data_IF_121557789610
#
_entry.id   IF_121557789610
#
_cell.length_a   1.000
_cell.length_b   1.000
_cell.length_c   1.000
_cell.angle_alpha   90.00
_cell.angle_beta   90.00
_cell.angle_gamma   90.00
#
_symmetry.space_group_name_H-M   'P 1'
#
loop_
_entity.id
_entity.type
_entity.pdbx_description
1 polymer ?
#
# COMPACT_ATOMS: atom_id res chain seq x y z
N UNK A 1 -6.82 24.03 19.07
CA UNK A 1 -8.45 23.91 19.31
C UNK A 1 -8.55 21.98 19.14
N UNK A 2 -8.00 21.24 18.98
CA UNK A 2 -8.11 19.95 19.07
C UNK A 2 -7.79 19.54 20.18
N UNK A 3 -6.46 19.47 20.73
CA UNK A 3 -6.34 19.16 21.80
C UNK A 3 -6.80 19.32 22.83
N UNK A 4 -7.03 20.74 23.14
CA UNK A 4 -8.19 21.60 24.14
C UNK A 4 -9.23 20.47 24.38
N UNK A 5 -10.19 20.20 22.93
CA UNK A 5 -11.32 19.46 23.18
C UNK A 5 -10.92 18.43 23.24
N UNK A 6 -10.35 17.70 23.29
CA UNK A 6 -9.78 16.34 23.57
C UNK A 6 -9.91 16.40 25.02
N UNK A 7 -9.14 17.07 25.76
CA UNK A 7 -8.71 17.20 27.19
C UNK A 7 -10.05 17.92 27.92
N UNK A 8 -10.96 18.40 27.46
CA UNK A 8 -12.65 18.96 27.84
C UNK A 8 -13.43 17.62 27.94
N UNK A 9 -12.88 16.48 27.26
CA UNK A 9 -13.86 15.19 27.45
C UNK A 9 -14.41 14.83 25.86
N UNK A 10 -13.90 15.66 24.93
CA UNK A 10 -14.58 15.40 23.66
C UNK A 10 -14.06 13.28 23.15
N UNK A 11 -15.56 12.73 22.78
CA UNK A 11 -15.13 11.72 22.13
C UNK A 11 -14.74 11.59 20.90
N UNK A 12 -12.93 11.18 20.76
CA UNK A 12 -12.36 11.22 19.74
C UNK A 12 -12.71 9.83 18.84
N UNK A 13 -13.72 8.91 19.23
CA UNK A 13 -13.90 7.80 19.00
C UNK A 13 -14.86 7.74 18.22
N UNK A 14 -15.88 8.57 18.15
CA UNK A 14 -16.86 9.20 17.20
C UNK A 14 -16.61 8.48 15.71
N UNK A 15 -17.15 7.96 15.03
CA UNK A 15 -16.96 7.75 13.31
C UNK A 15 -18.43 8.30 12.75
N UNK A 16 -18.04 8.34 11.78
CA UNK A 16 -18.79 9.50 10.64
C UNK A 16 -20.13 8.32 9.91
N UNK A 17 -20.84 8.57 9.31
CA UNK A 17 -21.75 7.46 8.55
C UNK A 17 -20.54 7.04 7.68
N UNK A 18 -19.83 7.41 6.76
CA UNK A 18 -18.90 6.50 5.74
C UNK A 18 -17.47 6.08 6.31
N UNK A 19 -17.98 5.97 7.99
CA UNK A 19 -17.06 4.45 8.53
C UNK A 19 -15.57 5.27 9.20
N UNK A 20 -15.47 6.63 8.62
CA UNK A 20 -14.13 7.61 9.05
C UNK A 20 -14.24 8.43 10.58
N UNK A 21 -12.95 8.11 11.41
CA UNK A 21 -13.17 9.14 12.61
C UNK A 21 -12.02 10.22 12.31
N UNK A 22 -11.81 10.45 12.77
CA UNK A 22 -10.96 12.36 13.05
C UNK A 22 -9.41 11.55 12.46
N UNK A 23 -8.65 10.21 13.09
CA UNK A 23 -7.41 9.93 11.91
C UNK A 23 -7.54 9.93 10.85
N UNK A 24 -8.49 9.27 10.02
CA UNK A 24 -9.06 9.07 8.74
C UNK A 24 -9.26 10.53 8.28
N UNK A 25 -9.36 11.44 8.62
CA UNK A 25 -10.15 13.15 8.53
C UNK A 25 -8.66 13.75 8.25
N UNK A 26 -7.79 13.73 8.79
CA UNK A 26 -7.08 14.89 9.11
C UNK A 26 -5.90 14.45 8.23
N UNK A 27 -4.73 15.40 7.74
CA UNK A 27 -4.02 15.57 6.32
C UNK A 27 -2.37 16.24 6.86
N UNK A 28 -2.26 16.77 8.46
CA UNK A 28 -1.51 17.75 8.83
C UNK A 28 -0.73 17.44 10.06
N UNK A 29 0.67 17.51 10.17
CA UNK A 29 1.21 17.29 11.05
C UNK A 29 1.16 17.86 12.30
N UNK A 30 0.57 19.00 12.38
CA UNK A 30 0.26 19.21 13.49
C UNK A 30 -1.12 18.14 14.32
N UNK A 31 -2.06 18.11 13.26
CA UNK A 31 -3.13 16.74 14.09
C UNK A 31 -2.50 15.44 14.14
N UNK A 32 -1.26 14.99 13.37
CA UNK A 32 -0.74 13.98 13.42
C UNK A 32 0.06 13.61 15.19
N UNK A 33 1.34 15.21 15.37
CA UNK A 33 1.24 15.50 16.68
C UNK A 33 0.26 15.49 18.04
N UNK A 34 -0.88 16.06 17.53
CA UNK A 34 -2.04 16.23 18.97
C UNK A 34 -2.62 14.58 18.88
N UNK A 35 -2.82 13.70 18.06
CA UNK A 35 -3.42 12.37 18.25
C UNK A 35 -2.14 11.82 19.05
N UNK A 36 -1.14 11.34 18.24
CA UNK A 36 0.34 11.23 19.18
C UNK A 36 0.13 10.81 20.88
N UNK A 37 0.01 12.42 20.79
CA UNK A 37 0.33 12.78 22.26
C UNK A 37 -1.14 12.08 23.57
N UNK A 38 -2.30 12.17 22.55
CA UNK A 38 -3.51 11.83 23.29
C UNK A 38 -3.94 10.15 22.95
N UNK A 39 -2.77 9.71 22.28
CA UNK A 39 -3.05 8.33 21.72
C UNK A 39 -3.83 6.96 23.13
N UNK A 40 -3.78 7.78 23.92
CA UNK A 40 -4.71 6.48 24.96
C UNK A 40 -5.55 6.51 25.14
N UNK A 41 -6.52 8.19 24.79
CA UNK A 41 -8.09 7.80 24.67
C UNK A 41 -8.30 7.47 23.14
N UNK A 42 -7.86 7.14 22.70
CA UNK A 42 -8.22 6.60 20.95
C UNK A 42 -8.18 4.97 21.45
N UNK A 43 -9.53 4.23 20.99
CA UNK A 43 -9.52 2.93 20.77
C UNK A 43 -8.54 2.28 18.90
N UNK A 44 -7.82 1.43 19.79
CA UNK A 44 -7.19 0.57 18.59
C UNK A 44 -8.56 0.09 17.68
N UNK A 45 -8.01 0.42 16.68
CA UNK A 45 -9.18 -0.26 15.88
C UNK A 45 -9.03 -0.61 13.94
N UNK A 46 -9.61 -1.18 13.48
CA UNK A 46 -8.84 -0.81 11.45
C UNK A 46 -9.66 1.17 11.28
N UNK A 47 -8.43 1.28 10.73
CA UNK A 47 -8.27 2.68 9.80
C UNK A 47 -8.33 2.43 8.92
N UNK A 48 -9.22 2.97 7.77
CA UNK A 48 -9.78 2.68 6.65
C UNK A 48 -9.03 4.19 5.59
N UNK A 49 -7.84 3.60 4.66
CA UNK A 49 -7.20 4.77 4.06
C UNK A 49 -7.34 4.81 3.08
N UNK A 50 -7.87 6.31 2.25
CA UNK A 50 -8.12 6.30 1.32
C UNK A 50 -7.29 7.06 0.41
N UNK A 51 -6.02 8.11 1.18
CA UNK A 51 -5.01 8.95 1.19
C UNK A 51 -4.21 9.11 1.71
N UNK A 52 -2.80 8.95 1.11
CA UNK A 52 -1.75 9.65 2.13
C UNK A 52 -0.78 10.62 1.56
N UNK A 53 -0.01 11.31 2.04
CA UNK A 53 1.50 11.53 1.82
C UNK A 53 2.78 11.05 2.48
N UNK A 54 4.19 11.72 2.27
CA UNK A 54 5.03 10.99 2.82
C UNK A 54 4.93 11.04 4.33
N UNK A 55 4.15 12.25 5.24
CA UNK A 55 3.74 12.78 6.59
C UNK A 55 2.65 11.78 6.96
N UNK A 56 2.02 10.81 6.33
CA UNK A 56 0.95 10.29 6.53
C UNK A 56 1.65 9.18 6.32
N UNK A 57 1.97 8.58 5.70
CA UNK A 57 2.71 6.76 5.81
C UNK A 57 3.78 6.78 7.01
N UNK A 58 4.27 8.08 7.26
CA UNK A 58 5.07 7.69 8.81
C UNK A 58 4.02 7.74 9.89
N UNK A 59 3.27 8.63 9.81
CA UNK A 59 1.86 8.80 11.08
C UNK A 59 1.06 7.05 10.86
N UNK A 60 1.10 6.82 10.03
CA UNK A 60 0.11 5.18 10.05
C UNK A 60 0.93 3.83 10.14
N UNK A 61 2.52 4.31 10.35
CA UNK A 61 3.42 3.31 10.62
C UNK A 61 3.16 3.88 12.33
N UNK A 62 3.54 4.83 12.57
CA UNK A 62 3.69 4.88 14.46
C UNK A 62 2.62 4.43 14.58
N UNK A 63 1.15 4.75 14.30
CA UNK A 63 -0.37 4.39 14.80
C UNK A 63 -0.04 2.56 14.44
N UNK A 64 0.03 2.18 13.63
CA UNK A 64 0.13 0.65 13.37
C UNK A 64 1.47 -0.28 14.68
N UNK A 65 2.46 0.52 14.89
CA UNK A 65 3.14 0.02 16.11
C UNK A 65 2.83 0.57 17.71
N UNK A 66 1.91 1.04 17.15
CA UNK A 66 0.99 1.52 18.72
C UNK A 66 -0.46 0.69 18.59
N UNK A 67 -0.33 -0.48 17.65
CA UNK A 67 -1.55 -1.45 17.65
C UNK A 67 -2.99 -1.35 16.74
N UNK A 68 -2.68 0.16 15.67
CA UNK A 68 -3.68 -0.38 15.28
C UNK A 68 -3.84 -0.97 13.70
N UNK A 69 -5.22 -1.73 13.33
CA UNK A 69 -4.97 -2.25 12.30
C UNK A 69 -4.81 -1.14 10.49
N UNK A 70 -3.91 -1.31 9.91
CA UNK A 70 -4.24 -0.43 8.39
C UNK A 70 -4.80 -0.98 7.73
N UNK A 71 -6.26 -0.62 7.10
CA UNK A 71 -6.29 -1.39 5.48
C UNK A 71 -6.47 0.14 4.89
N UNK A 72 -5.48 -0.49 3.76
CA UNK A 72 -5.69 0.78 2.18
C UNK A 72 -7.35 0.22 1.73
N UNK A 73 -8.13 1.23 1.05
CA UNK A 73 -8.77 1.31 0.04
C UNK A 73 -8.01 1.00 -0.95
N UNK A 74 -8.52 -0.89 -2.00
CA UNK A 74 -8.34 -1.61 -2.64
C UNK A 74 -8.26 -0.44 -3.74
N UNK A 75 -9.86 -0.09 -4.09
CA UNK A 75 -10.27 0.48 -5.61
C UNK A 75 -9.42 2.10 -5.61
N UNK A 76 -9.25 2.46 -4.30
CA UNK A 76 -8.48 4.12 -5.14
C UNK A 76 -7.73 4.52 -3.77
N UNK A 77 -6.36 4.75 -3.54
CA UNK A 77 -5.79 5.73 -3.08
C UNK A 77 -5.09 6.30 -3.45
N UNK A 78 -5.28 7.76 -3.18
CA UNK A 78 -4.50 9.00 -3.93
C UNK A 78 -3.06 9.07 -2.36
N UNK A 79 -1.73 9.14 -3.22
CA UNK A 79 -0.93 9.45 -2.60
C UNK A 79 -0.53 11.19 -3.54
N UNK A 80 -0.35 11.98 -2.82
CA UNK A 80 -0.04 13.75 -2.99
C UNK A 80 1.45 13.72 -2.23
N UNK A 81 2.37 13.57 -3.15
CA UNK A 81 3.60 13.66 -2.62
C UNK A 81 4.13 13.93 -3.80
N UNK A 82 5.69 14.14 -4.17
CA UNK A 82 6.83 14.43 -4.96
C UNK A 82 7.17 12.81 -5.38
N UNK A 83 7.14 12.54 -7.10
CA UNK A 83 7.68 11.53 -7.61
C UNK A 83 8.98 10.74 -6.92
N UNK A 84 9.73 11.47 -6.07
CA UNK A 84 10.49 11.04 -5.37
C UNK A 84 10.38 9.90 -4.39
N UNK A 85 9.46 10.58 -3.71
CA UNK A 85 8.95 9.81 -2.34
C UNK A 85 7.78 9.05 -2.80
N UNK A 86 7.06 8.77 -3.34
CA UNK A 86 6.68 7.23 -4.06
C UNK A 86 7.39 6.00 -3.71
N UNK A 87 8.18 5.66 -4.12
CA UNK A 87 8.78 4.34 -3.80
C UNK A 87 9.07 4.16 -1.92
N UNK A 88 9.38 5.31 -1.43
CA UNK A 88 9.54 5.13 0.19
C UNK A 88 8.20 5.57 0.93
N UNK A 89 7.13 5.72 0.64
CA UNK A 89 5.70 5.60 0.69
C UNK A 89 5.15 4.55 0.51
N UNK A 90 5.19 4.18 -0.96
CA UNK A 90 4.89 2.40 -0.95
C UNK A 90 5.63 1.28 0.03
N UNK A 91 6.49 1.62 0.30
CA UNK A 91 7.49 0.24 1.28
C UNK A 91 7.05 0.21 2.42
N UNK A 92 7.36 1.79 3.21
CA UNK A 92 6.20 2.46 4.51
C UNK A 92 4.32 1.72 4.41
N UNK A 93 3.86 1.78 3.04
CA UNK A 93 2.67 1.40 3.69
C UNK A 93 2.44 -0.27 3.15
N UNK A 94 3.22 -0.69 2.17
CA UNK A 94 3.97 -2.20 2.62
C UNK A 94 3.99 -3.17 3.43
N UNK A 95 4.64 -2.35 4.72
CA UNK A 95 4.88 -2.64 6.19
C UNK A 95 3.58 -2.98 6.70
N UNK A 96 2.69 -1.50 6.92
CA UNK A 96 1.72 -1.63 7.53
C UNK A 96 0.44 -2.50 7.25
N UNK A 97 0.32 -2.44 6.03
CA UNK A 97 -0.68 -3.30 5.09
C UNK A 97 -0.48 -4.11 3.52
N UNK A 98 -0.96 -5.46 3.71
CA UNK A 98 -0.93 -5.97 2.43
C UNK A 98 -1.24 -4.62 0.73
N UNK A 99 -0.84 -4.52 0.34
CA UNK A 99 -0.91 -3.34 -0.86
C UNK A 99 -0.79 -3.82 -1.94
N UNK A 100 -0.53 -4.92 -2.15
CA UNK A 100 -0.08 -5.57 -3.85
C UNK A 100 -1.56 -5.51 -4.70
N UNK A 101 -2.82 -5.65 -4.16
CA UNK A 101 -3.71 -5.54 -5.10
C UNK A 101 -4.63 -3.90 -5.31
N UNK A 102 -3.92 -2.88 -4.34
CA UNK A 102 -4.65 -1.92 -4.20
C UNK A 102 -4.37 -0.83 -5.64
N UNK A 103 -5.20 0.19 -6.24
CA UNK A 103 -5.17 1.13 -7.09
C UNK A 103 -4.64 2.41 -6.49
N UNK A 104 -3.22 2.81 -6.83
CA UNK A 104 -2.97 3.78 -6.06
C UNK A 104 -2.77 4.87 -7.97
N UNK A 105 -3.04 6.04 -6.84
CA UNK A 105 -3.32 7.40 -7.93
C UNK A 105 -2.56 8.68 -7.39
N UNK A 106 -2.24 9.58 -7.96
CA UNK A 106 -1.63 11.08 -7.62
C UNK A 106 -3.16 11.68 -7.29
N UNK A 107 -2.87 12.74 -7.30
CA UNK A 107 -3.38 13.96 -6.21
C UNK A 107 -4.66 14.18 -7.87
N UNK A 108 -4.37 13.98 -8.82
CA UNK A 108 -4.81 14.56 -10.55
C UNK A 108 -5.95 13.18 -10.87
N UNK A 109 -6.03 12.13 -9.60
CA UNK A 109 -6.26 10.76 -10.25
C UNK A 109 -6.33 9.75 -10.93
N UNK A 110 -4.50 10.30 -11.85
CA UNK A 110 -4.09 9.76 -13.01
C UNK A 110 -3.56 8.58 -12.21
N UNK A 111 -3.61 7.46 -12.56
CA UNK A 111 -2.67 5.87 -12.28
C UNK A 111 -1.46 6.62 -11.98
N UNK A 112 -0.90 6.39 -11.01
CA UNK A 112 0.51 6.37 -10.24
C UNK A 112 1.91 6.10 -11.25
N UNK A 113 1.91 5.00 -12.03
CA UNK A 113 2.49 4.54 -12.59
C UNK A 113 2.56 5.00 -14.18
N UNK A 114 1.45 6.45 -14.71
CA UNK A 114 1.48 6.60 -15.65
C UNK A 114 2.41 7.61 -15.74
N UNK A 115 2.81 7.97 -16.84
CA UNK A 115 3.62 8.84 -17.23
C UNK A 115 5.08 9.85 -16.31
N UNK A 116 4.99 8.57 -15.28
CA UNK A 116 6.74 9.05 -14.25
C UNK A 116 7.70 8.04 -14.97
N UNK A 117 9.12 7.92 -14.42
CA UNK A 117 9.63 7.60 -14.19
C UNK A 117 9.75 6.01 -14.38
N UNK A 118 10.03 5.40 -15.54
CA UNK A 118 10.27 3.65 -16.18
C UNK A 118 10.80 3.07 -14.93
N UNK A 119 11.80 3.30 -14.53
CA UNK A 119 12.34 2.51 -13.75
C UNK A 119 11.81 2.43 -12.02
N UNK A 120 11.29 3.26 -11.60
CA UNK A 120 9.81 3.28 -10.32
C UNK A 120 8.87 2.31 -11.08
N UNK A 121 8.24 2.35 -11.98
CA UNK A 121 6.99 1.43 -12.52
C UNK A 121 7.58 0.10 -12.33
N UNK A 122 9.02 -0.53 -13.23
CA UNK A 122 9.59 -1.63 -12.72
C UNK A 122 9.91 -1.67 -11.52
N UNK A 123 10.49 -0.82 -10.82
CA UNK A 123 10.59 -1.70 -9.65
C UNK A 123 9.28 -1.70 -8.87
N UNK A 124 7.73 -0.97 -9.05
CA UNK A 124 6.89 -1.46 -8.78
C UNK A 124 6.21 -2.90 -9.59
N UNK A 125 6.30 -3.09 -10.58
CA UNK A 125 6.38 -4.06 -11.16
C UNK A 125 7.33 -5.35 -10.26
N UNK A 126 8.13 -5.20 -10.61
CA UNK A 126 9.41 -6.42 -9.34
C UNK A 126 8.63 -6.16 -8.02
N UNK A 127 8.35 -5.52 -7.07
CA UNK A 127 7.95 -5.89 -5.86
C UNK A 127 6.23 -6.40 -5.99
N UNK A 128 5.62 -6.23 -6.90
CA UNK A 128 4.09 -7.15 -6.88
C UNK A 128 3.42 -6.20 -6.75
N UNK A 129 3.40 -4.90 -6.82
CA UNK A 129 2.35 -4.06 -6.69
C UNK A 129 2.17 -3.96 -8.04
N UNK A 130 0.33 -3.59 -7.88
CA UNK A 130 -1.09 -3.93 -9.20
C UNK A 130 -0.72 -2.33 -9.96
N UNK A 131 0.55 -2.75 -11.01
CA UNK A 131 0.41 -2.02 -12.07
C UNK A 131 0.05 -2.41 -13.18
N UNK A 132 -1.68 -1.93 -13.54
CA UNK A 132 -2.30 -1.86 -15.15
C UNK A 132 -1.74 -1.44 -16.40
N UNK A 133 -0.88 -2.13 -17.52
CA UNK A 133 -0.32 -1.69 -18.21
C UNK A 133 -0.84 -0.79 -19.25
N UNK A 134 -2.06 -1.40 -19.59
CA UNK A 134 -3.44 -0.57 -20.26
C UNK A 134 -3.64 0.85 -20.34
N UNK A 135 -3.56 1.51 -18.62
CA UNK A 135 -3.62 2.82 -18.16
C UNK A 135 -2.51 3.58 -18.65
N UNK A 136 -0.95 2.86 -19.47
CA UNK A 136 0.36 3.26 -19.62
C UNK A 136 0.32 3.48 -21.95
N UNK A 137 -1.07 3.43 -22.21
CA UNK A 137 -1.23 3.04 -23.26
C UNK A 137 -1.12 4.62 -23.73
N UNK A 138 -0.52 4.95 -24.78
CA UNK A 138 0.25 6.15 -25.56
C UNK A 138 1.29 6.53 -24.74
N UNK A 139 1.43 6.48 -23.70
CA UNK A 139 3.01 6.76 -23.25
C UNK A 139 4.61 6.27 -24.41
N UNK A 140 5.39 7.22 -24.48
CA UNK A 140 6.60 6.68 -24.92
C UNK A 140 7.57 5.62 -24.58
N UNK A 141 7.00 5.25 -23.19
CA UNK A 141 7.67 3.67 -22.46
C UNK A 141 7.02 2.96 -22.11
N UNK A 142 5.73 2.90 -22.85
CA UNK A 142 4.64 1.83 -22.64
C UNK A 142 5.33 0.48 -23.18
N UNK A 143 5.37 0.41 -24.26
CA UNK A 143 6.38 -0.88 -25.19
C UNK A 143 7.24 -1.33 -24.30
N UNK A 144 7.81 -0.76 -23.75
CA UNK A 144 9.03 -1.17 -22.85
C UNK A 144 8.79 -1.95 -21.09
N UNK A 145 7.83 -0.83 -20.87
CA UNK A 145 7.06 -1.74 -19.87
C UNK A 145 6.05 -2.95 -19.33
N UNK A 146 5.96 -3.46 -20.96
CA UNK A 146 4.85 -4.42 -21.14
C UNK A 146 6.04 -5.43 -21.65
N UNK A 147 7.37 -5.60 -22.50
CA UNK A 147 8.56 -6.07 -22.67
C UNK A 147 8.74 -6.64 -21.13
N UNK A 148 8.46 -5.72 -20.52
CA UNK A 148 9.62 -6.06 -18.89
C UNK A 148 8.77 -6.99 -18.27
N UNK A 149 7.38 -6.99 -18.17
CA UNK A 149 6.86 -7.80 -17.46
C UNK A 149 6.62 -8.61 -17.72
N UNK A 150 6.26 -9.07 -19.04
CA UNK A 150 6.26 -10.31 -19.93
C UNK A 150 7.35 -11.21 -19.70
N UNK A 151 8.84 -10.43 -20.44
CA UNK A 151 9.89 -11.17 -19.40
C UNK A 151 9.90 -11.71 -18.03
N UNK A 152 9.72 -10.98 -17.19
CA UNK A 152 9.52 -11.54 -15.65
C UNK A 152 9.10 -12.69 -15.32
N UNK A 153 7.28 -12.31 -15.89
CA UNK A 153 6.16 -13.14 -15.90
C UNK A 153 6.79 -14.72 -16.38
N UNK A 154 7.59 -14.72 -17.73
CA UNK A 154 7.93 -15.80 -17.85
C UNK A 154 9.01 -16.58 -17.58
N UNK A 155 9.88 -15.64 -16.46
CA UNK A 155 11.52 -16.19 -15.78
C UNK A 155 10.35 -16.89 -14.28
N UNK A 156 9.48 -15.85 -14.13
CA UNK A 156 9.02 -16.73 -12.54
C UNK A 156 8.26 -18.22 -13.25
N UNK A 157 7.23 -18.01 -13.99
CA UNK A 157 6.94 -19.28 -14.47
C UNK A 157 7.97 -20.12 -14.76
N UNK A 158 9.15 -20.15 -15.66
CA UNK A 158 9.97 -21.05 -15.48
C UNK A 158 11.06 -21.70 -14.30
N UNK A 159 10.97 -20.68 -13.53
CA UNK A 159 11.48 -21.06 -12.15
C UNK A 159 10.16 -22.22 -11.38
N UNK A 160 9.21 -21.95 -11.06
CA UNK A 160 7.95 -22.76 -10.99
C UNK A 160 8.14 -23.94 -11.15
N UNK A 161 8.24 -24.18 -12.81
CA UNK A 161 7.98 -25.34 -13.92
C UNK A 161 9.26 -26.17 -13.24
N UNK A 162 10.89 -25.36 -13.10
CA UNK A 162 12.26 -25.87 -12.91
C UNK A 162 12.17 -26.73 -11.28
N UNK A 163 11.33 -26.06 -10.38
CA UNK A 163 11.47 -26.23 -8.91
C UNK A 163 10.36 -27.46 -8.58
N UNK A 164 9.07 -27.50 -9.53
CA UNK A 164 8.48 -29.05 -9.45
C UNK A 164 8.49 -30.13 -10.44
N UNK A 165 10.02 -30.01 -10.99
CA UNK A 165 10.48 -31.03 -11.48
C UNK A 165 11.39 -31.71 -10.66
N UNK A 166 11.91 -30.74 -9.72
CA UNK A 166 12.72 -31.63 -8.71
C UNK A 166 12.22 -32.03 -7.36
N UNK A 167 10.86 -32.49 -7.48
CA UNK A 167 10.61 -33.05 -6.50
C UNK A 167 10.20 -34.52 -6.78
N UNK A 168 11.11 -35.78 -5.96
CA UNK A 168 11.26 -37.08 -6.33
C UNK A 168 9.91 -37.39 -6.17
N UNK A 169 8.94 -38.12 -7.24
CA UNK A 169 7.76 -38.56 -7.25
C UNK A 169 7.97 -39.98 -6.06
N UNK A 170 7.04 -39.57 -4.46
CA UNK A 170 7.60 -40.99 -3.36
C UNK A 170 7.23 -42.35 -4.43
N UNK A 171 8.56 -42.92 -4.27
CA UNK A 171 8.72 -44.31 -4.89
C UNK A 171 7.15 -45.16 -4.15
N UNK A 172 6.26 -45.57 -5.02
CA UNK A 172 5.58 -46.69 -4.44
C UNK A 172 6.21 -47.61 -4.05
N UNK A 173 6.83 -48.00 -2.84
CA UNK A 173 7.28 -49.45 -2.42
C UNK A 173 6.87 -50.49 -2.56
N UNK A 174 6.77 -51.24 -4.10
CA UNK A 174 5.96 -52.34 -4.16
C UNK A 174 6.98 -53.25 -2.82
N UNK A 175 5.92 -53.67 -2.03
CA UNK A 175 6.06 -54.58 -0.90
C UNK A 175 5.74 -56.03 -1.56
N UNK A 176 6.77 -56.92 -1.51
CA UNK A 176 6.55 -58.40 -2.31
C UNK A 176 5.32 -58.82 -1.16
N UNK A 177 4.75 -60.05 -1.38
CA UNK A 177 3.92 -61.09 -0.72
C UNK A 177 5.02 -62.13 -0.44
#
# INVERSE_FOLDING_TARGET
>A
MLSLAIDTGCNVNIINQAGKGIIENFRSDDFFEIILSHIDKFLKRTLHIDFCNYQTAFFLFDLYELGFSIQMNKNHVIINSYIEDYKDILLMLNYVSDIHDVKFYNDKRIPMYKGINKEIVKWMIRNDFLVDLKKTEGDKKHKELVAYKTRREQKEFSTVLKSRRGKPGIAKNGGRL
#
